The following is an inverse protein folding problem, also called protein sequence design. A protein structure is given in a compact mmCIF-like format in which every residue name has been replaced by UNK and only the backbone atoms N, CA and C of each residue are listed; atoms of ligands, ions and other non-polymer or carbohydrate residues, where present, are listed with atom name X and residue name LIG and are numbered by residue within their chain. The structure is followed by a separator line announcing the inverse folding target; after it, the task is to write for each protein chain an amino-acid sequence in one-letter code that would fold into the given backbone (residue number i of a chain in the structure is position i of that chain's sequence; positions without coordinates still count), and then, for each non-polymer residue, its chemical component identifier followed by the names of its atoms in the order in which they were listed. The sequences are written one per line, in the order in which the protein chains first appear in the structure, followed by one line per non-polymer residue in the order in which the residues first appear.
data_IF_029898476587
#
_entry.id   IF_029898476587
#
_cell.length_a   1.000
_cell.length_b   1.000
_cell.length_c   1.000
_cell.angle_alpha   90.00
_cell.angle_beta   90.00
_cell.angle_gamma   90.00
#
_symmetry.space_group_name_H-M   'P 1'
#
loop_
_entity.id
_entity.type
_entity.pdbx_description
1 polymer ?
#
# COMPACT_ATOMS: atom_id res chain seq x y z
N UNK A 1 -8.88 -19.52 17.04
CA UNK A 1 -8.79 -19.16 15.15
C UNK A 1 -8.64 -18.22 15.02
N UNK A 2 -7.44 -18.74 14.37
CA UNK A 2 -6.56 -17.35 13.89
C UNK A 2 -7.22 -17.12 12.29
N UNK A 3 -7.90 -16.11 12.59
CA UNK A 3 -8.36 -15.49 11.38
C UNK A 3 -7.25 -15.04 10.26
N UNK A 4 -6.43 -15.25 9.37
CA UNK A 4 -5.69 -15.15 8.33
C UNK A 4 -6.43 -14.14 7.20
N UNK A 5 -7.46 -14.65 7.20
CA UNK A 5 -9.00 -13.67 5.98
C UNK A 5 -9.14 -12.88 7.04
N UNK A 6 -9.09 -11.61 8.26
CA UNK A 6 -8.58 -10.81 8.76
C UNK A 6 -7.88 -9.81 7.94
N UNK A 7 -6.83 -10.34 8.22
CA UNK A 7 -5.33 -9.27 7.73
C UNK A 7 -5.58 -8.89 6.06
N UNK A 8 -6.00 -10.18 5.69
CA UNK A 8 -6.19 -9.68 3.92
C UNK A 8 -7.49 -8.78 3.85
N UNK A 9 -8.38 -9.03 4.55
CA UNK A 9 -9.64 -8.09 4.35
C UNK A 9 -9.37 -6.92 4.85
N UNK A 10 -9.03 -7.05 5.77
CA UNK A 10 -8.70 -5.54 6.67
C UNK A 10 -7.42 -4.52 5.58
N UNK A 11 -6.66 -5.04 4.82
CA UNK A 11 -5.53 -4.56 4.11
C UNK A 11 -6.71 -4.78 2.49
N UNK A 12 -7.83 -4.45 2.43
CA UNK A 12 -8.74 -4.47 1.30
C UNK A 12 -9.66 -3.22 1.24
N UNK A 13 -10.16 -3.51 2.80
CA UNK A 13 -11.03 -2.31 3.48
C UNK A 13 -10.50 -0.95 3.32
N UNK A 14 -9.09 -1.68 3.74
CA UNK A 14 -8.55 -0.25 4.21
C UNK A 14 -7.95 1.09 3.07
N UNK A 15 -8.10 0.61 2.04
CA UNK A 15 -7.69 1.17 0.71
C UNK A 15 -9.08 2.03 0.15
N UNK A 16 -10.18 2.47 0.78
CA UNK A 16 -11.23 3.06 -0.07
C UNK A 16 -10.62 4.56 0.93
N UNK A 17 -10.44 4.91 -0.38
CA UNK A 17 -10.70 6.26 -1.00
C UNK A 17 -10.22 7.67 -0.79
N UNK A 18 -9.97 8.37 0.33
CA UNK A 18 -9.03 9.45 1.20
C UNK A 18 -8.37 9.72 2.47
N UNK A 19 -7.82 8.56 1.81
CA UNK A 19 -6.61 8.47 3.11
C UNK A 19 -4.92 7.91 1.97
N UNK A 20 -3.83 8.40 3.20
CA UNK A 20 -3.04 8.24 2.50
C UNK A 20 -2.45 6.72 2.42
N UNK A 21 -2.72 5.80 2.02
CA UNK A 21 -2.46 4.60 2.33
C UNK A 21 -1.36 3.92 1.36
N UNK A 22 -1.60 4.90 -0.28
CA UNK A 22 -0.43 4.81 -0.76
C UNK A 22 1.07 4.81 0.15
N UNK A 23 1.68 5.59 1.11
CA UNK A 23 2.51 6.21 1.54
C UNK A 23 3.22 4.72 2.32
N UNK A 24 1.81 4.03 2.39
CA UNK A 24 1.96 2.75 3.72
C UNK A 24 2.05 1.51 2.73
N UNK A 25 1.50 1.50 1.03
CA UNK A 25 1.82 0.50 -0.16
C UNK A 25 2.80 -0.34 0.22
N UNK A 26 4.06 0.34 -0.26
CA UNK A 26 5.74 -0.81 0.02
C UNK A 26 5.81 -1.68 0.94
N UNK A 27 5.99 -0.81 2.62
CA UNK A 27 5.64 -1.28 3.43
C UNK A 27 4.96 -2.40 3.58
N UNK A 28 3.78 -2.23 3.27
CA UNK A 28 3.03 -3.60 3.51
C UNK A 28 2.91 -4.77 2.64
N UNK A 29 3.53 -4.65 1.47
CA UNK A 29 4.37 -5.01 0.08
C UNK A 29 5.25 -6.03 1.06
N UNK A 30 6.56 -5.17 1.22
CA UNK A 30 7.33 -5.75 1.63
C UNK A 30 7.48 -6.89 3.37
N UNK A 31 6.01 -6.66 4.43
CA UNK A 31 6.22 -7.01 5.29
C UNK A 31 5.12 -8.53 4.92
N UNK A 32 4.25 -8.44 4.07
CA UNK A 32 3.48 -9.45 3.06
C UNK A 32 5.14 -10.54 2.19
N UNK A 33 5.77 -9.87 1.83
CA UNK A 33 7.00 -11.00 1.13
C UNK A 33 7.89 -11.81 2.27
N UNK A 34 8.21 -10.60 3.60
CA UNK A 34 8.69 -11.52 4.45
C UNK A 34 7.88 -12.31 5.70
N UNK A 35 6.45 -12.26 4.96
CA UNK A 35 5.45 -13.67 5.81
C UNK A 35 5.47 -14.45 4.79
N UNK A 36 5.44 -14.47 3.45
CA UNK A 36 5.43 -15.23 2.19
C UNK A 36 6.99 -16.21 2.18
N UNK A 37 7.98 -15.61 2.78
CA UNK A 37 8.97 -16.39 2.49
C UNK A 37 9.34 -16.97 4.15
N UNK A 38 8.83 -16.36 5.66
CA UNK A 38 8.86 -17.33 5.97
C UNK A 38 8.39 -18.53 6.32
N UNK A 39 6.63 -18.14 5.63
CA UNK A 39 6.48 -19.78 5.55
C UNK A 39 6.63 -21.06 4.59
N UNK A 40 7.81 -20.39 3.37
CA UNK A 40 8.46 -20.94 2.82
C UNK A 40 9.75 -21.93 3.53
N UNK A 41 10.47 -21.12 4.45
CA UNK A 41 11.67 -21.38 5.00
C UNK A 41 10.90 -21.98 6.25
N UNK A 42 9.95 -21.83 6.94
CA UNK A 42 9.61 -22.64 8.17
C UNK A 42 9.33 -24.15 8.05
N UNK A 43 10.70 -24.82 7.67
CA UNK A 43 10.12 -25.94 8.14
C UNK A 43 11.29 -26.10 9.40
N UNK A 44 11.85 -24.62 10.08
CA UNK A 44 12.21 -24.63 11.14
C UNK A 44 11.31 -23.99 12.73
N UNK A 45 11.58 -24.87 13.62
CA UNK A 45 10.77 -24.20 14.89
C UNK A 45 11.72 -23.70 15.52
N UNK A 46 10.90 -21.83 15.57
CA UNK A 46 11.34 -20.99 16.10
C UNK A 46 10.28 -20.19 16.84
N UNK A 47 9.87 -20.49 17.98
CA UNK A 47 8.27 -19.61 18.60
C UNK A 47 8.61 -18.00 18.95
N UNK A 48 7.84 -17.15 18.40
CA UNK A 48 7.74 -15.74 19.28
C UNK A 48 6.64 -16.12 20.27
N UNK A 49 6.93 -15.82 21.55
CA UNK A 49 5.79 -16.11 22.53
C UNK A 49 4.39 -15.46 22.43
N UNK A 50 4.10 -16.19 21.55
CA UNK A 50 2.29 -16.16 21.70
C UNK A 50 1.74 -17.36 22.38
N UNK A 51 0.72 -17.03 23.12
CA UNK A 51 0.53 -18.60 23.69
C UNK A 51 -1.23 -18.32 22.89
N UNK A 52 -1.68 -19.70 23.08
CA UNK A 52 -3.18 -19.72 22.10
C UNK A 52 -3.58 -20.77 23.25
N UNK A 53 -5.20 -19.55 23.29
CA UNK A 53 -6.25 -20.42 24.02
C UNK A 53 -7.00 -21.78 22.77
N UNK A 54 -6.85 -23.00 23.45
CA UNK A 54 -7.28 -24.00 22.29
C UNK A 54 -8.39 -24.53 23.01
N UNK A 55 -9.60 -24.73 22.35
CA UNK A 55 -10.98 -25.09 22.92
C UNK A 55 -11.36 -26.40 22.23
N UNK A 56 -11.30 -26.89 22.70
CA UNK A 56 -11.78 -28.66 22.78
C UNK A 56 -13.64 -29.21 22.33
N UNK A 57 -13.71 -30.27 21.58
CA UNK A 57 -15.10 -30.16 21.30
C UNK A 57 -15.82 -31.06 22.20
N UNK A 58 -15.15 -31.41 23.69
CA UNK A 58 -15.74 -31.67 25.28
C UNK A 58 -15.90 -30.71 25.96
N UNK A 59 -15.71 -29.56 25.43
CA UNK A 59 -15.02 -28.07 26.02
C UNK A 59 -14.52 -27.83 26.89
N UNK A 60 -13.14 -28.91 26.95
CA UNK A 60 -11.99 -28.46 27.46
C UNK A 60 -10.89 -27.27 26.93
N UNK A 61 -10.42 -26.58 27.64
CA UNK A 61 -9.89 -25.53 27.17
C UNK A 61 -8.72 -25.19 27.84
N UNK A 62 -7.31 -25.98 27.23
CA UNK A 62 -6.33 -25.21 26.92
C UNK A 62 -4.92 -24.08 26.32
N UNK A 63 -4.19 -23.63 27.41
CA UNK A 63 -3.53 -22.19 26.87
C UNK A 63 -1.99 -23.09 26.32
N UNK A 64 -1.73 -22.98 24.77
CA UNK A 64 -0.68 -23.43 24.62
C UNK A 64 -0.04 -22.71 24.25
N UNK A 65 1.52 -22.73 24.09
CA UNK A 65 2.72 -21.91 23.25
C UNK A 65 2.36 -22.41 21.63
N UNK A 66 2.46 -21.38 20.82
CA UNK A 66 3.11 -22.02 19.11
C UNK A 66 4.00 -22.91 18.96
N UNK A 67 4.57 -23.55 19.59
CA UNK A 67 5.24 -25.15 19.41
C UNK A 67 4.43 -26.45 19.79
N UNK A 68 3.73 -25.84 21.27
CA UNK A 68 2.75 -26.83 21.74
C UNK A 68 1.77 -27.59 20.73
N UNK A 69 1.04 -26.00 20.46
CA UNK A 69 -0.13 -25.50 19.34
C UNK A 69 -0.04 -26.53 17.73
N UNK A 70 1.56 -26.37 17.49
CA UNK A 70 1.79 -27.05 16.36
C UNK A 70 2.08 -28.38 16.40
N UNK A 71 2.68 -28.57 17.92
CA UNK A 71 2.70 -30.42 18.36
C UNK A 71 1.71 -30.98 17.48
N UNK A 72 0.57 -30.48 18.66
CA UNK A 72 -0.64 -30.58 18.84
C UNK A 72 -1.36 -30.87 17.48
N UNK A 73 -1.30 -29.71 16.35
CA UNK A 73 -1.96 -29.95 15.34
C UNK A 73 -1.29 -30.88 14.52
N UNK A 74 0.41 -30.99 14.63
CA UNK A 74 1.23 -31.95 13.90
C UNK A 74 0.43 -33.58 14.54
N UNK A 75 0.03 -34.07 15.52
CA UNK A 75 0.05 -34.88 15.93
C UNK A 75 -1.70 -35.14 16.28
N UNK A 76 -2.58 -34.18 16.21
CA UNK A 76 -3.93 -34.44 16.28
C UNK A 76 -4.75 -33.74 15.29
N UNK A 77 -4.24 -32.88 14.23
CA UNK A 77 -4.72 -32.04 13.74
C UNK A 77 -4.86 -33.27 12.26
N UNK A 78 -6.05 -32.77 11.72
CA UNK A 78 -5.44 -32.94 9.95
C UNK A 78 -4.30 -32.46 9.41
N UNK A 79 -3.58 -32.71 9.44
CA UNK A 79 -2.01 -32.71 8.61
C UNK A 79 -2.34 -32.69 7.46
N UNK A 80 -3.26 -33.32 6.47
CA UNK A 80 -3.53 -33.07 5.11
C UNK A 80 -4.14 -31.38 4.64
N UNK A 81 -5.12 -31.18 6.03
CA UNK A 81 -5.50 -29.97 5.89
C UNK A 81 -4.37 -28.72 6.02
N UNK A 82 -3.58 -28.98 6.97
CA UNK A 82 -2.65 -28.07 7.38
C UNK A 82 -1.66 -28.03 6.11
N UNK A 83 -1.27 -29.05 5.43
CA UNK A 83 -0.30 -28.96 4.20
C UNK A 83 -1.03 -28.56 3.16
N UNK A 84 -2.40 -28.90 2.82
CA UNK A 84 -3.44 -28.34 1.81
C UNK A 84 -3.44 -26.35 2.03
N UNK A 85 -3.45 -25.91 3.30
CA UNK A 85 -3.42 -24.27 3.09
C UNK A 85 -1.93 -24.01 3.34
N UNK A 86 -1.09 -24.73 3.58
CA UNK A 86 0.19 -24.23 3.39
C UNK A 86 0.80 -24.39 1.94
N UNK A 87 0.51 -25.07 1.26
CA UNK A 87 0.10 -25.44 -0.52
C UNK A 87 -0.36 -24.24 -0.99
N UNK A 88 -1.45 -24.34 -0.60
CA UNK A 88 -2.48 -23.25 -1.21
C UNK A 88 -2.02 -21.49 -1.08
N UNK A 89 -1.52 -21.53 -0.09
CA UNK A 89 -1.01 -20.21 0.42
C UNK A 89 0.37 -19.71 -0.12
N UNK A 90 1.22 -20.61 -0.29
CA UNK A 90 2.78 -20.87 -0.43
C UNK A 90 2.45 -20.59 -2.14
N UNK A 91 1.50 -21.40 -2.99
CA UNK A 91 1.23 -20.57 -4.40
C UNK A 91 1.09 -19.45 -4.48
N UNK A 92 0.18 -18.78 -4.19
CA UNK A 92 -0.19 -17.51 -3.60
C UNK A 92 0.85 -16.54 -3.37
N UNK A 93 2.05 -16.88 -2.36
CA UNK A 93 2.96 -15.99 -2.30
C UNK A 93 4.03 -16.02 -3.71
N UNK A 94 3.93 -17.25 -4.22
CA UNK A 94 4.87 -17.77 -5.22
C UNK A 94 4.39 -16.45 -6.37
N UNK A 95 3.02 -16.49 -6.57
CA UNK A 95 2.13 -16.13 -7.79
C UNK A 95 2.64 -14.49 -7.77
N UNK A 96 2.80 -14.17 -6.22
CA UNK A 96 3.22 -12.58 -6.00
C UNK A 96 4.30 -12.38 -6.35
N UNK A 97 5.36 -12.97 -5.98
CA UNK A 97 6.63 -12.86 -5.93
C UNK A 97 7.28 -12.66 -7.13
N UNK A 98 6.64 -13.75 -8.16
CA UNK A 98 7.05 -13.78 -9.73
C UNK A 98 6.69 -12.23 -10.19
N UNK A 99 5.87 -11.40 -9.52
CA UNK A 99 4.92 -10.09 -10.31
C UNK A 99 5.72 -9.15 -9.66
N UNK A 100 6.52 -8.91 -8.60
CA UNK A 100 7.35 -8.02 -7.95
C UNK A 100 9.10 -8.09 -8.20
N UNK A 101 9.29 -9.43 -8.78
CA UNK A 101 10.46 -9.69 -9.36
C UNK A 101 10.35 -9.55 -10.83
N UNK A 102 9.44 -9.49 -11.35
CA UNK A 102 9.07 -9.49 -13.28
C UNK A 102 9.61 -10.73 -14.00
N UNK A 103 9.19 -12.38 -12.94
CA UNK A 103 9.13 -13.20 -13.44
C UNK A 103 7.43 -14.18 -14.26
N UNK A 104 7.60 -12.64 -14.75
CA UNK A 104 5.99 -13.24 -15.38
C UNK A 104 5.54 -12.52 -16.24
N UNK A 105 4.43 -12.13 -17.14
CA UNK A 105 4.37 -11.52 -18.64
C UNK A 105 4.38 -10.27 -18.42
N UNK A 106 4.61 -9.69 -19.03
CA UNK A 106 4.66 -7.77 -18.97
C UNK A 106 3.30 -7.32 -18.92
N UNK A 107 2.33 -7.49 -19.06
CA UNK A 107 0.83 -7.32 -18.21
C UNK A 107 0.77 -7.24 -16.51
N UNK A 108 1.82 -8.46 -16.20
CA UNK A 108 1.30 -8.65 -15.04
C UNK A 108 2.57 -7.84 -14.19
N UNK A 109 3.64 -7.83 -14.47
CA UNK A 109 4.54 -7.22 -13.93
C UNK A 109 4.08 -5.84 -13.11
N UNK A 110 4.65 -6.03 -12.14
CA UNK A 110 4.26 -5.10 -10.97
C UNK A 110 5.58 -4.20 -10.80
N UNK A 111 7.09 -4.76 -10.83
CA UNK A 111 7.98 -3.69 -10.16
C UNK A 111 7.49 -2.11 -10.36
N UNK A 112 7.07 -2.09 -11.63
CA UNK A 112 6.83 -0.79 -11.92
C UNK A 112 6.06 0.68 -10.83
N UNK A 113 4.94 -0.47 -10.96
CA UNK A 113 4.02 0.00 -9.12
C UNK A 113 4.91 0.11 -8.00
N UNK A 114 5.52 -1.14 -7.72
CA UNK A 114 6.12 -1.28 -6.93
C UNK A 114 7.57 -0.12 -6.45
N UNK A 115 8.07 0.16 -7.64
CA UNK A 115 8.66 1.20 -7.72
C UNK A 115 8.05 2.59 -7.69
N UNK A 116 7.44 2.79 -7.71
CA UNK A 116 6.47 4.07 -7.69
C UNK A 116 6.14 4.40 -6.01
N UNK A 117 5.73 2.89 -5.73
CA UNK A 117 5.48 2.96 -4.13
C UNK A 117 6.45 2.87 -2.94
N UNK A 118 7.45 2.46 -3.41
CA UNK A 118 8.95 2.74 -2.93
C UNK A 118 9.23 4.23 -2.61
N UNK A 119 9.12 5.08 -3.82
CA UNK A 119 9.72 6.60 -4.32
C UNK A 119 8.55 7.31 -3.72
N UNK A 120 7.56 7.22 -3.41
CA UNK A 120 6.56 8.12 -2.88
C UNK A 120 6.86 7.73 -1.25
N UNK A 121 7.19 6.82 -0.52
CA UNK A 121 7.42 7.04 0.79
C UNK A 121 7.94 8.17 1.27
N UNK A 122 8.71 9.03 0.67
CA UNK A 122 9.30 10.55 1.24
C UNK A 122 8.33 11.36 1.72
N UNK A 123 6.84 11.02 1.09
CA UNK A 123 5.81 12.00 1.06
C UNK A 123 5.49 11.61 2.39
N UNK A 124 5.58 10.89 3.40
CA UNK A 124 5.48 10.68 4.81
C UNK A 124 6.49 11.09 5.64
N UNK A 125 6.45 12.36 5.92
CA UNK A 125 7.69 12.91 6.94
C UNK A 125 8.37 11.98 8.15
N UNK A 126 7.66 10.68 7.99
CA UNK A 126 8.46 10.24 9.80
C UNK A 126 9.29 9.17 8.89
N UNK A 127 8.53 8.65 7.60
CA UNK A 127 9.33 8.04 6.88
C UNK A 127 10.76 9.01 6.43
N UNK A 128 10.54 9.85 5.62
CA UNK A 128 11.48 10.87 5.38
C UNK A 128 12.48 11.05 6.38
N UNK A 129 12.00 11.03 7.64
CA UNK A 129 12.90 11.72 9.24
C UNK A 129 13.34 10.37 9.62
N UNK A 130 13.41 8.79 9.08
CA UNK A 130 14.08 7.60 9.58
C UNK A 130 15.36 7.59 8.30
N UNK A 131 14.76 8.30 7.31
CA UNK A 131 16.27 7.43 6.03
C UNK A 131 16.41 9.01 5.68
N UNK A 132 16.64 9.38 6.46
CA UNK A 132 17.40 11.33 6.22
C UNK A 132 18.49 10.90 5.27
N UNK A 133 19.36 10.09 6.03
CA UNK A 133 20.91 9.36 5.22
C UNK A 133 20.57 8.73 3.96
N UNK A 134 19.86 8.54 3.31
CA UNK A 134 19.20 7.82 1.99
C UNK A 134 19.04 8.76 1.63
N UNK A 135 18.11 9.93 1.44
CA UNK A 135 17.79 10.92 0.92
C UNK A 135 18.70 12.10 0.32
N UNK A 136 18.82 12.05 -1.02
CA UNK A 136 19.74 12.97 -1.71
C UNK A 136 19.11 13.45 -3.10
N UNK A 137 20.02 14.14 -3.71
CA UNK A 137 19.65 14.41 -5.14
C UNK A 137 19.30 13.00 -6.64
N UNK A 138 19.73 12.24 -5.77
CA UNK A 138 19.54 10.94 -6.57
C UNK A 138 18.11 10.01 -6.79
N UNK A 139 17.82 10.12 -5.48
CA UNK A 139 16.88 9.75 -4.78
C UNK A 139 15.56 10.65 -5.42
N UNK A 140 15.46 12.24 -5.79
CA UNK A 140 14.80 13.20 -6.17
C UNK A 140 15.13 13.10 -7.93
N UNK A 141 15.59 12.51 -8.30
CA UNK A 141 15.82 12.18 -9.81
C UNK A 141 15.16 10.78 -9.98
N UNK A 142 15.33 9.95 -9.18
CA UNK A 142 14.19 8.72 -9.38
C UNK A 142 12.73 9.00 -8.82
N UNK A 143 11.90 10.06 -8.39
CA UNK A 143 11.03 10.34 -8.62
C UNK A 143 10.51 10.90 -10.20
N UNK A 144 11.45 11.21 -11.17
CA UNK A 144 10.60 11.24 -12.58
C UNK A 144 9.62 10.00 -13.17
N UNK A 145 10.36 8.86 -11.94
CA UNK A 145 9.45 7.79 -12.50
C UNK A 145 8.16 7.60 -12.10
N UNK A 146 7.87 8.26 -11.28
CA UNK A 146 6.23 8.50 -11.07
C UNK A 146 5.98 9.80 -12.07
N UNK A 147 5.35 9.39 -12.91
CA UNK A 147 4.96 10.12 -14.56
C UNK A 147 4.14 11.61 -13.95
N UNK A 148 2.93 11.66 -13.24
CA UNK A 148 2.63 13.00 -12.81
C UNK A 148 3.97 14.20 -12.18
N UNK A 149 4.46 13.33 -11.43
CA UNK A 149 5.60 14.14 -10.52
C UNK A 149 6.89 14.76 -12.05
N UNK A 150 7.10 13.54 -12.69
CA UNK A 150 7.91 13.94 -13.46
C UNK A 150 7.78 14.69 -14.62
N UNK A 151 6.67 14.71 -14.99
CA UNK A 151 6.18 15.77 -16.24
C UNK A 151 5.54 17.00 -15.82
N UNK A 152 5.26 17.53 -14.69
CA UNK A 152 4.76 18.47 -13.78
C UNK A 152 5.36 19.86 -14.35
N UNK A 153 4.99 20.64 -15.43
CA UNK A 153 5.21 21.52 -15.48
C UNK A 153 7.19 21.57 -16.07
N UNK A 154 6.84 20.33 -17.25
CA UNK A 154 7.91 20.02 -17.81
C UNK A 154 9.07 19.08 -16.77
N UNK A 155 8.99 18.90 -16.14
CA UNK A 155 10.19 18.65 -15.12
C UNK A 155 10.60 19.91 -14.21
N UNK A 156 10.19 21.00 -14.16
CA UNK A 156 10.29 21.79 -13.39
C UNK A 156 10.22 21.50 -11.73
N UNK A 157 8.81 21.09 -11.45
CA UNK A 157 8.88 20.44 -10.22
C UNK A 157 10.02 19.96 -9.31
N UNK A 158 10.39 18.28 -10.55
CA UNK A 158 11.61 18.08 -9.44
C UNK A 158 12.98 18.64 -9.76
N UNK A 159 12.72 20.04 -10.49
CA UNK A 159 13.88 20.85 -9.98
C UNK A 159 14.15 21.46 -8.60
N UNK A 160 12.73 22.17 -8.64
CA UNK A 160 12.81 23.43 -7.31
C UNK A 160 12.38 22.30 -6.16
N UNK A 161 11.78 20.80 -6.03
CA UNK A 161 12.79 19.89 -4.96
C UNK A 161 13.67 19.75 -4.96
N UNK A 162 14.48 19.62 -5.62
CA UNK A 162 15.81 19.25 -5.49
C UNK A 162 16.71 20.83 -5.01
N UNK A 163 16.24 21.93 -5.11
CA UNK A 163 16.80 23.18 -4.66
C UNK A 163 16.08 23.23 -2.87
N UNK A 164 14.67 22.67 -2.93
CA UNK A 164 14.08 22.66 -1.90
C UNK A 164 14.54 21.87 -0.90
N UNK A 165 15.38 20.75 -1.36
CA UNK A 165 15.74 19.10 -0.71
C UNK A 165 16.43 19.55 0.57
N UNK A 166 17.44 20.45 1.03
CA UNK A 166 18.00 20.85 2.57
C UNK A 166 16.85 21.35 3.03
N UNK A 167 15.74 22.23 3.33
CA UNK A 167 14.76 22.83 3.83
C UNK A 167 13.85 21.98 4.18
N UNK A 168 13.80 20.69 3.36
CA UNK A 168 12.69 19.65 3.57
C UNK A 168 13.35 18.89 4.55
N UNK A 169 14.51 18.24 4.71
CA UNK A 169 15.27 17.45 5.72
C UNK A 169 15.28 18.03 6.94
N UNK A 170 15.45 19.64 6.86
CA UNK A 170 15.51 20.30 7.91
C UNK A 170 14.04 20.11 8.65
N UNK A 171 12.83 20.55 7.84
CA UNK A 171 11.30 20.46 8.78
C UNK A 171 11.28 19.08 9.36
N UNK A 172 11.74 17.99 8.68
CA UNK A 172 11.18 16.44 8.99
C UNK A 172 11.44 16.01 10.04
N UNK A 173 12.88 16.74 10.31
CA UNK A 173 13.80 16.20 11.39
C UNK A 173 13.60 15.54 13.07
N UNK A 174 12.20 16.64 13.18
CA UNK A 174 11.69 15.75 14.79
C UNK A 174 10.06 15.38 14.40
N UNK A 175 9.82 15.10 13.16
CA UNK A 175 8.34 14.42 13.01
C UNK A 175 8.70 12.89 12.85
N UNK A 176 7.78 12.06 14.12
CA UNK A 176 7.62 10.43 13.84
C UNK A 176 6.19 10.34 14.37
N UNK A 177 5.78 9.50 13.94
CA UNK A 177 4.57 8.92 14.12
C UNK A 177 4.23 7.75 13.54
N UNK A 178 3.40 6.74 14.32
CA UNK A 178 2.72 5.39 14.62
C UNK A 178 2.46 5.22 13.15
N UNK A 179 2.43 4.34 12.38
CA UNK A 179 1.73 3.52 11.28
C UNK A 179 1.09 2.34 11.11
N UNK A 180 0.72 2.41 12.63
CA UNK A 180 -0.60 0.82 12.94
C UNK A 180 -1.72 1.85 12.33
N UNK A 181 -2.57 2.71 12.94
CA UNK A 181 -3.62 3.33 12.62
C UNK A 181 -3.78 4.51 11.65
N UNK A 182 -4.37 3.88 10.04
CA UNK A 182 -4.46 4.70 8.96
C UNK A 182 -5.01 6.35 9.29
N UNK A 183 -6.09 6.05 10.06
CA UNK A 183 -6.52 7.70 10.18
C UNK A 183 -6.03 8.90 11.00
N UNK A 184 -5.54 7.96 11.75
CA UNK A 184 -4.48 8.99 12.92
C UNK A 184 -3.20 9.41 11.72
N UNK A 185 -2.27 8.46 11.24
CA UNK A 185 -1.62 8.75 10.01
C UNK A 185 -1.95 9.83 8.91
N UNK A 186 -3.29 9.70 9.04
CA UNK A 186 -3.39 10.64 7.20
C UNK A 186 -3.92 11.84 8.01
N UNK A 187 -4.38 11.54 9.13
CA UNK A 187 -4.72 13.24 9.83
C UNK A 187 -2.99 13.91 10.00
N UNK A 188 -2.59 13.34 10.57
CA UNK A 188 -1.31 13.70 11.15
C UNK A 188 -0.61 14.03 10.00
N UNK A 189 -0.27 13.34 9.06
CA UNK A 189 0.72 13.61 7.75
C UNK A 189 -0.10 14.83 7.36
N UNK A 190 -1.07 14.72 7.22
CA UNK A 190 -2.23 16.16 6.26
C UNK A 190 -1.87 17.80 7.15
N UNK A 191 -1.91 17.49 8.52
CA UNK A 191 -1.69 18.50 8.94
C UNK A 191 -0.07 18.89 9.19
N UNK A 192 0.75 18.36 9.18
CA UNK A 192 2.16 18.46 8.67
C UNK A 192 2.25 19.37 7.73
N UNK A 193 1.67 18.63 6.58
CA UNK A 193 2.00 19.10 5.35
C UNK A 193 1.04 20.82 5.22
N UNK A 194 -0.22 20.70 5.71
CA UNK A 194 -0.54 22.47 6.55
C UNK A 194 0.35 22.77 6.97
N UNK A 195 0.86 23.14 7.96
CA UNK A 195 1.58 23.47 9.06
C UNK A 195 3.17 24.09 8.24
N UNK A 196 3.71 23.56 7.69
CA UNK A 196 5.30 23.41 7.12
C UNK A 196 5.36 23.46 5.52
N UNK A 197 4.16 23.07 4.69
CA UNK A 197 4.44 23.05 3.21
C UNK A 197 4.21 24.33 2.90
N UNK A 198 3.85 25.84 3.11
CA UNK A 198 4.18 26.65 2.55
C UNK A 198 5.69 27.35 2.49
N UNK A 199 6.52 26.62 3.57
CA UNK A 199 8.06 26.56 3.42
C UNK A 199 8.61 26.19 2.20
N UNK A 200 8.19 25.12 1.48
CA UNK A 200 8.76 23.93 1.03
C UNK A 200 7.75 23.68 -0.60
N UNK A 201 7.47 24.50 -1.06
CA UNK A 201 5.75 24.56 -1.68
C UNK A 201 6.64 23.51 -3.11
N UNK A 202 7.85 23.15 -3.38
CA UNK A 202 7.57 22.37 -4.32
C UNK A 202 7.31 21.18 -3.84
N UNK A 203 7.60 20.50 -2.48
CA UNK A 203 7.18 19.44 -1.92
C UNK A 203 5.62 19.31 -1.49
N UNK A 204 5.37 20.41 -1.04
CA UNK A 204 4.18 20.85 -0.53
C UNK A 204 3.21 19.75 -2.68
N UNK A 205 3.13 20.60 -3.22
CA UNK A 205 3.02 20.24 -4.86
C UNK A 205 2.77 18.94 -5.25
N UNK A 206 4.30 18.04 -4.61
CA UNK A 206 4.62 16.77 -4.64
C UNK A 206 4.02 16.06 -3.89
N UNK A 207 3.25 16.57 -3.07
CA UNK A 207 2.69 16.16 -1.35
C UNK A 207 0.84 16.05 -2.53
N UNK A 208 0.68 16.77 -2.67
CA UNK A 208 -0.71 17.25 -3.37
C UNK A 208 -1.16 16.36 -4.49
N UNK A 209 0.02 15.94 -5.54
CA UNK A 209 -0.14 15.03 -6.72
C UNK A 209 0.11 13.18 -5.77
N UNK A 210 0.70 12.97 -4.67
CA UNK A 210 0.94 12.01 -4.43
C UNK A 210 -0.08 11.53 -3.69
N UNK A 211 -1.03 12.71 -2.54
CA UNK A 211 -2.49 12.28 -2.34
C UNK A 211 -3.34 11.94 -3.34
N UNK A 212 -3.22 12.86 -4.21
CA UNK A 212 -4.34 12.04 -5.61
C UNK A 212 -4.26 10.29 -6.05
N UNK A 213 -2.85 10.09 -6.23
CA UNK A 213 -3.19 8.82 -6.36
C UNK A 213 -3.94 7.50 -5.05
N UNK A 214 -4.74 6.84 -5.76
CA UNK A 214 -6.03 6.17 -5.65
C UNK A 214 -5.13 5.04 -5.51
N UNK A 215 -5.42 4.22 -3.93
CA UNK A 215 -4.71 3.02 -3.83
C UNK A 215 -5.36 2.00 -4.49
N UNK A 216 -6.36 1.80 -4.38
CA UNK A 216 -7.67 1.27 -4.92
C UNK A 216 -8.22 1.44 -6.09
N UNK A 217 -8.41 0.66 -7.32
CA UNK A 217 -9.58 0.83 -8.37
C UNK A 217 -10.62 0.71 -7.86
N UNK A 218 -10.85 -0.36 -6.89
CA UNK A 218 -12.47 -0.09 -5.94
C UNK A 218 -13.70 1.00 -6.23
N UNK A 219 -13.14 1.92 -5.96
CA UNK A 219 -13.77 3.06 -6.31
C UNK A 219 -14.58 3.62 -7.73
N UNK A 220 -13.46 3.16 -8.36
CA UNK A 220 -13.52 3.24 -9.88
C UNK A 220 -14.64 2.68 -10.55
N UNK A 221 -14.19 0.92 -10.07
CA UNK A 221 -14.80 -0.64 -10.47
C UNK A 221 -16.41 -0.06 -9.96
N UNK A 222 -16.31 0.31 -8.92
CA UNK A 222 -17.86 0.37 -8.80
C UNK A 222 -18.73 1.34 -9.36
N UNK A 223 -17.73 2.74 -9.64
CA UNK A 223 -18.71 3.85 -10.59
C UNK A 223 -18.20 3.09 -12.36
N UNK A 224 -17.47 2.38 -12.87
CA UNK A 224 -17.67 1.56 -13.63
C UNK A 224 -19.20 0.74 -13.65
N UNK A 225 -19.22 -0.29 -12.91
CA UNK A 225 -20.13 -1.31 -12.62
C UNK A 225 -21.71 -0.25 -12.54
N UNK A 226 -21.96 0.30 -11.65
CA UNK A 226 -22.69 1.34 -12.15
C UNK A 226 -23.10 2.10 -13.33
N UNK A 227 -22.02 2.34 -14.19
CA UNK A 227 -22.22 2.75 -15.31
C UNK A 227 -22.92 1.57 -16.31
N UNK A 228 -22.11 1.06 -16.29
CA UNK A 228 -22.55 -0.21 -16.87
C UNK A 228 -23.91 -1.27 -16.53
N UNK A 229 -24.44 -0.62 -15.50
CA UNK A 229 -25.79 -0.76 -15.00
C UNK A 229 -26.72 0.29 -15.84
N UNK A 230 -26.28 1.34 -15.82
CA UNK A 230 -27.33 2.34 -16.45
C UNK A 230 -27.36 2.63 -17.83
N UNK A 231 -26.42 1.82 -18.80
CA UNK A 231 -25.99 2.18 -19.87
C UNK A 231 -25.87 0.64 -20.70
N UNK A 232 -26.71 0.09 -21.65
CA UNK A 232 -26.65 -1.12 -22.20
C UNK A 232 -25.55 -1.46 -22.80
N UNK A 233 -25.11 -2.50 -23.44
CA UNK A 233 -23.82 -2.55 -24.37
C UNK A 233 -24.10 -1.67 -25.53
N UNK A 234 -25.32 -1.55 -26.02
CA UNK A 234 -25.36 -0.53 -27.21
C UNK A 234 -25.47 0.70 -26.99
N UNK A 235 -25.42 1.07 -25.95
CA UNK A 235 -25.28 2.91 -25.45
C UNK A 235 -23.67 3.02 -24.95
N UNK A 236 -22.78 2.42 -25.26
CA UNK A 236 -21.59 2.76 -25.25
C UNK A 236 -21.09 4.27 -25.42
N UNK A 237 -21.33 4.31 -26.80
CA UNK A 237 -20.81 5.92 -26.97
C UNK A 237 -21.70 6.95 -26.31
N UNK A 238 -23.24 6.72 -25.95
CA UNK A 238 -23.78 7.58 -25.03
C UNK A 238 -22.56 8.06 -23.62
N UNK A 239 -22.51 6.66 -23.18
CA UNK A 239 -21.66 6.47 -22.00
C UNK A 239 -20.19 7.49 -22.14
N UNK A 240 -19.62 7.01 -23.23
CA UNK A 240 -18.34 7.96 -23.37
C UNK A 240 -18.64 9.33 -23.67
N UNK A 241 -19.39 9.85 -24.39
CA UNK A 241 -20.37 11.27 -23.91
C UNK A 241 -20.18 11.88 -22.68
N UNK A 242 -20.75 10.88 -21.92
CA UNK A 242 -21.43 11.51 -19.95
C UNK A 242 -20.29 11.26 -19.72
N UNK A 243 -19.22 10.76 -19.46
CA UNK A 243 -17.79 10.83 -19.30
C UNK A 243 -16.57 11.67 -19.39
N UNK A 244 -16.97 12.11 -20.70
CA UNK A 244 -16.02 13.13 -21.15
C UNK A 244 -16.79 14.39 -20.74
N UNK A 245 -18.01 14.59 -21.30
CA UNK A 245 -19.26 15.72 -20.72
C UNK A 245 -18.58 16.22 -18.58
N UNK A 246 -18.73 15.20 -18.21
CA UNK A 246 -18.47 15.13 -16.60
C UNK A 246 -16.90 15.69 -16.50
N UNK A 247 -15.93 15.07 -17.05
CA UNK A 247 -14.72 15.53 -17.17
C UNK A 247 -14.23 16.98 -17.50
N UNK A 248 -15.07 17.86 -19.00
CA UNK A 248 -15.14 18.75 -19.28
C UNK A 248 -16.19 20.06 -18.19
N UNK A 249 -17.21 19.82 -17.36
CA UNK A 249 -17.48 20.56 -16.42
C UNK A 249 -16.56 20.20 -15.38
N UNK A 250 -16.14 19.52 -14.81
CA UNK A 250 -15.11 19.41 -13.64
C UNK A 250 -14.05 20.47 -14.13
N UNK A 251 -13.27 20.57 -14.98
CA UNK A 251 -12.40 21.47 -15.42
C UNK A 251 -13.48 22.58 -15.24
N UNK A 252 -14.06 22.78 -16.50
CA UNK A 252 -14.75 24.31 -16.36
C UNK A 252 -14.71 24.99 -15.07
N UNK A 253 -15.72 24.22 -13.74
CA UNK A 253 -15.46 24.49 -12.59
C UNK A 253 -14.40 24.83 -11.34
N UNK A 254 -13.16 24.80 -12.38
CA UNK A 254 -11.99 24.79 -12.16
C UNK A 254 -10.89 26.36 -12.24
N UNK A 255 -11.68 26.43 -13.29
CA UNK A 255 -11.41 27.67 -13.78
C UNK A 255 -12.20 28.82 -13.98
N UNK A 256 -13.44 28.95 -13.19
CA UNK A 256 -14.24 29.72 -13.10
C UNK A 256 -14.08 29.87 -11.17
#
# INVERSE_FOLDING_TARGET
MFDGTTNLLTTTYMLQGDRLEILLAYRAVQKLRAFGQKLQTDKSDDPAEFTYKVEYEDGDVETMDLSELQKHLREHGDCALRTRVINGLSGAYAYLERRLTGECEAVHDCRHTLEITRLLQIFDPSYAAEHTAEIDDAWVQQLSVVVPLGREDDGELLRQMRKELPAYLSAIASFTRDHTAVDLFTSQVLNWWENHGTEILAWQAGARITSAFAPTSAPYERIFALLKKMFTDKQVSALADYVQGSLMLRDYKRLA
#
